data_IF_942412574132
#
_entry.id   IF_942412574132
#
_cell.length_a   1.000
_cell.length_b   1.000
_cell.length_c   1.000
_cell.angle_alpha   90.00
_cell.angle_beta   90.00
_cell.angle_gamma   90.00
#
_symmetry.space_group_name_H-M   'P 1'
#
loop_
_entity.id
_entity.type
_entity.pdbx_description
1 polymer ?
#
# COMPACT_ATOMS: atom_id res chain seq x y z
N UNK A 1 13.59 20.71 -5.46
CA UNK A 1 13.48 19.54 -4.49
C UNK A 1 12.28 19.24 -4.02
N UNK A 2 12.53 17.33 -5.32
CA UNK A 2 10.76 17.20 -5.46
C UNK A 2 11.09 16.42 -3.68
N UNK A 3 9.67 17.07 -3.08
CA UNK A 3 9.27 16.51 -1.88
C UNK A 3 8.97 14.61 -1.72
N UNK A 4 9.48 14.06 -1.33
CA UNK A 4 9.02 12.35 -1.65
C UNK A 4 8.39 12.61 -0.03
N UNK A 5 6.92 11.68 0.08
CA UNK A 5 6.58 11.68 1.40
C UNK A 5 6.36 9.56 1.54
N UNK A 6 6.85 9.42 2.50
CA UNK A 6 7.10 7.76 2.92
C UNK A 6 5.63 7.32 3.79
N UNK A 7 5.15 6.57 3.64
CA UNK A 7 4.23 5.72 4.07
C UNK A 7 4.63 3.93 4.27
N UNK A 8 4.10 3.40 5.14
CA UNK A 8 4.04 2.20 4.84
C UNK A 8 2.30 1.59 5.20
N UNK A 9 2.67 0.73 4.27
CA UNK A 9 1.28 -0.43 3.78
C UNK A 9 1.64 -1.64 4.09
N UNK A 10 0.53 -2.41 5.12
CA UNK A 10 0.28 -3.89 5.12
C UNK A 10 -0.39 -4.38 4.33
N UNK A 11 0.24 -4.91 3.30
CA UNK A 11 -0.16 -5.91 1.96
C UNK A 11 -0.67 -7.20 2.41
N UNK A 12 -2.04 -7.26 2.21
CA UNK A 12 -2.18 -8.63 2.22
C UNK A 12 -1.22 -9.55 0.99
N UNK A 13 -0.40 -10.70 1.36
CA UNK A 13 0.15 -11.73 0.46
C UNK A 13 -0.88 -11.73 -1.13
N UNK A 14 -1.93 -12.10 -0.93
CA UNK A 14 -2.80 -12.30 -1.52
C UNK A 14 -2.94 -11.18 -3.17
N UNK A 15 -2.94 -9.79 -2.56
CA UNK A 15 -3.11 -8.75 -3.52
C UNK A 15 -1.52 -8.05 -3.55
N UNK A 16 -0.23 -8.63 -3.24
CA UNK A 16 0.62 -8.23 -3.49
C UNK A 16 1.62 -8.21 -4.51
N UNK A 17 1.04 -9.46 -5.43
CA UNK A 17 1.35 -9.10 -6.85
C UNK A 17 0.42 -8.26 -8.02
N UNK A 18 -0.50 -7.24 -7.54
CA UNK A 18 -1.20 -6.26 -7.43
C UNK A 18 -0.55 -5.10 -7.35
N UNK A 19 -0.34 -4.96 -6.14
CA UNK A 19 0.49 -3.79 -5.81
C UNK A 19 1.70 -3.54 -5.95
N UNK A 20 2.55 -4.15 -6.27
CA UNK A 20 3.69 -4.50 -6.80
C UNK A 20 3.59 -4.44 -8.53
N UNK A 21 2.42 -4.39 -9.39
CA UNK A 21 2.01 -3.84 -10.24
C UNK A 21 2.01 -2.59 -10.20
N UNK A 22 1.48 -1.98 -9.53
CA UNK A 22 1.51 -0.86 -9.48
C UNK A 22 2.62 0.28 -9.50
N UNK A 23 3.24 -0.07 -8.31
CA UNK A 23 4.81 0.40 -7.56
C UNK A 23 5.06 0.24 -8.92
N UNK A 24 5.83 -0.69 -9.54
CA UNK A 24 6.58 -1.07 -10.64
C UNK A 24 6.15 -0.13 -11.94
N UNK A 25 4.79 0.00 -12.20
CA UNK A 25 4.06 0.64 -13.70
C UNK A 25 4.44 2.33 -13.30
N UNK A 26 4.59 2.99 -12.17
CA UNK A 26 5.18 3.81 -11.58
C UNK A 26 6.52 4.43 -10.85
N UNK A 27 7.15 3.24 -11.45
CA UNK A 27 8.53 3.34 -10.60
C UNK A 27 8.56 4.26 -9.25
N UNK A 28 8.14 3.80 -8.36
CA UNK A 28 7.82 4.13 -6.85
C UNK A 28 8.62 3.08 -6.31
N UNK A 29 9.82 4.35 -5.45
CA UNK A 29 10.49 3.64 -4.96
C UNK A 29 9.76 3.20 -3.56
N UNK A 30 10.20 1.67 -3.35
CA UNK A 30 9.71 0.80 -2.17
C UNK A 30 10.48 -0.06 -1.51
N UNK A 31 10.32 -0.41 -0.32
CA UNK A 31 11.23 -1.36 0.45
C UNK A 31 10.32 -2.69 1.31
N UNK A 32 10.44 -3.03 1.52
CA UNK A 32 9.71 -4.55 2.00
C UNK A 32 10.74 -4.11 3.61
N UNK A 33 9.41 -3.60 4.33
CA UNK A 33 10.29 -3.56 5.87
C UNK A 33 10.08 -5.07 6.48
N UNK A 34 8.70 -5.77 6.74
CA UNK A 34 8.75 -6.63 7.59
C UNK A 34 8.01 -7.92 6.62
N UNK A 35 7.23 -9.28 6.78
CA UNK A 35 7.13 -10.16 6.45
C UNK A 35 6.49 -10.91 7.51
N UNK A 36 5.21 -10.62 7.61
CA UNK A 36 4.20 -10.98 8.75
C UNK A 36 3.58 -12.74 8.10
N UNK A 37 3.83 -13.67 8.65
CA UNK A 37 3.58 -14.97 8.06
C UNK A 37 2.37 -15.60 8.86
N UNK A 38 2.08 -14.71 10.31
CA UNK A 38 0.91 -15.01 10.94
C UNK A 38 -0.36 -14.24 10.69
N UNK A 39 -0.20 -13.17 10.46
CA UNK A 39 -1.33 -11.89 9.64
C UNK A 39 -1.51 -12.34 7.90
N UNK A 40 -0.28 -13.15 7.72
CA UNK A 40 -0.82 -13.36 5.88
C UNK A 40 0.02 -11.98 5.05
N UNK A 41 0.39 -11.26 5.62
CA UNK A 41 0.85 -9.67 5.10
C UNK A 41 2.22 -9.12 5.22
N UNK A 42 2.52 -8.19 3.89
CA UNK A 42 3.90 -7.73 4.19
C UNK A 42 3.80 -6.37 4.33
N UNK A 43 4.32 -5.71 5.06
CA UNK A 43 4.52 -4.64 5.36
C UNK A 43 5.55 -3.96 4.21
N UNK A 44 5.08 -2.92 3.59
CA UNK A 44 5.97 -1.98 2.54
C UNK A 44 5.86 -0.96 2.62
N UNK A 45 7.31 -0.18 2.68
CA UNK A 45 7.61 1.67 2.83
C UNK A 45 7.52 1.81 1.38
N UNK A 46 6.78 2.26 0.52
CA UNK A 46 6.60 3.34 -0.44
C UNK A 46 6.91 4.82 -0.30
N UNK A 47 7.49 5.19 -0.87
CA UNK A 47 8.09 6.70 -1.21
C UNK A 47 7.99 7.46 -2.57
N UNK A 48 6.97 7.95 -2.52
CA UNK A 48 6.18 8.72 -3.96
C UNK A 48 5.93 10.32 -3.50
N UNK A 49 5.84 10.91 -4.62
CA UNK A 49 5.67 12.55 -4.73
C UNK A 49 4.20 13.05 -4.96
N UNK A 50 3.98 13.86 -4.93
CA UNK A 50 2.50 14.61 -4.79
C UNK A 50 1.74 13.84 -6.34
N UNK A 51 2.86 13.96 -7.16
CA UNK A 51 2.04 13.74 -8.17
C UNK A 51 1.77 12.21 -8.54
N UNK A 52 2.23 11.21 -7.56
CA UNK A 52 2.01 9.57 -7.56
C UNK A 52 0.78 9.52 -6.24
N UNK A 53 0.09 10.57 -6.27
CA UNK A 53 -0.85 10.12 -4.44
C UNK A 53 -1.99 9.54 -5.49
N UNK A 54 -2.20 9.72 -6.46
CA UNK A 54 -3.68 9.05 -7.20
C UNK A 54 -3.01 7.41 -7.14
N UNK A 55 -1.59 7.40 -7.63
CA UNK A 55 -1.11 5.47 -7.29
C UNK A 55 -1.35 5.20 -5.84
N UNK A 56 -0.85 5.96 -5.22
CA UNK A 56 -1.30 5.66 -3.62
C UNK A 56 -2.47 5.46 -2.84
N UNK A 57 -3.89 6.83 -3.66
CA UNK A 57 -4.74 6.13 -3.24
C UNK A 57 -5.26 4.79 -3.75
N UNK A 58 -4.94 4.17 -5.02
CA UNK A 58 -5.52 2.83 -5.80
C UNK A 58 -4.84 1.99 -4.67
N UNK A 59 -3.62 1.70 -4.32
CA UNK A 59 -3.24 0.81 -3.19
C UNK A 59 -3.74 0.54 -2.15
N UNK A 60 -4.52 2.08 -1.51
CA UNK A 60 -5.03 1.51 -0.54
C UNK A 60 -6.55 1.11 -0.46
N UNK A 61 -6.77 1.67 -2.08
CA UNK A 61 -7.92 1.10 -2.21
C UNK A 61 -8.13 -0.54 -2.36
N UNK A 62 -7.04 -1.34 -3.23
CA UNK A 62 -6.98 -2.32 -3.46
C UNK A 62 -6.61 -3.24 -1.87
N UNK A 63 -6.28 -2.68 -0.80
CA UNK A 63 -6.20 -2.99 0.60
C UNK A 63 -7.18 -3.19 1.28
N UNK A 64 -7.95 -2.23 1.21
CA UNK A 64 -9.13 -2.41 1.64
C UNK A 64 -10.34 -3.00 0.68
N UNK A 65 -10.15 -3.01 -0.49
CA UNK A 65 -11.58 -4.42 -1.11
C UNK A 65 -10.94 -5.80 -0.71
N UNK A 66 -9.48 -5.89 -0.57
CA UNK A 66 -9.37 -7.15 -0.03
C UNK A 66 -9.47 -7.47 1.54
N UNK A 67 -9.93 -6.67 2.35
CA UNK A 67 -10.21 -6.55 3.62
C UNK A 67 -11.59 -7.10 3.66
N UNK A 68 -12.41 -6.81 3.32
CA UNK A 68 -13.60 -6.93 3.33
C UNK A 68 -13.85 -7.91 4.62
N UNK A 69 -13.49 -7.57 6.01
CA UNK A 69 -14.52 -7.90 7.23
C UNK A 69 -13.94 -6.91 8.36
N UNK A 70 -13.77 -5.64 8.10
CA UNK A 70 -14.14 -4.80 9.58
C UNK A 70 -14.19 -3.50 9.19
N UNK A 71 -15.72 -4.16 9.11
CA UNK A 71 -17.08 -2.50 8.84
C UNK A 71 -16.88 -2.27 10.38
N UNK A 72 -16.82 -1.44 10.85
CA UNK A 72 -17.02 -0.34 11.48
C UNK A 72 -16.96 1.09 11.34
N UNK A 73 -17.80 1.66 10.40
CA UNK A 73 -17.65 3.51 10.53
C UNK A 73 -17.93 3.71 11.72
N UNK A 74 -17.33 5.37 12.41
CA UNK A 74 -17.70 6.23 13.31
C UNK A 74 -17.53 7.23 12.64
N UNK A 75 -17.97 8.30 11.94
CA UNK A 75 -17.36 9.77 11.79
C UNK A 75 -18.40 10.70 13.38
N UNK A 76 -17.72 11.15 14.23
CA UNK A 76 -17.99 12.24 15.16
C UNK A 76 -17.28 13.09 15.43
#
# INVERSE_FOLDING_TARGET
MIKLTKEQFDVPSGIMLEVCGLICEHELQHAIVEVDEDADTISLEIQYSKQDREVIHQIEDLIADNSEDDDDDDDE
#
